data_IF_553690639922
#
_entry.id   IF_553690639922
#
_cell.length_a   1.000
_cell.length_b   1.000
_cell.length_c   1.000
_cell.angle_alpha   90.00
_cell.angle_beta   90.00
_cell.angle_gamma   90.00
#
_symmetry.space_group_name_H-M   'P 1'
#
loop_
_entity.id
_entity.type
_entity.pdbx_description
1 polymer ?
#
# COMPACT_ATOMS: atom_id res chain seq x y z
N UNK A 1 5.00 -38.04 -5.11
CA UNK A 1 5.65 -36.97 -4.37
C UNK A 1 4.68 -35.87 -4.73
N UNK A 2 4.43 -35.13 -3.37
CA UNK A 2 3.70 -33.82 -3.79
C UNK A 2 4.53 -32.77 -4.14
N UNK A 3 4.00 -32.11 -5.08
CA UNK A 3 5.34 -31.04 -5.97
C UNK A 3 5.57 -30.07 -5.11
N UNK A 4 6.53 -30.02 -5.16
CA UNK A 4 7.59 -28.62 -4.31
C UNK A 4 7.18 -27.84 -4.58
N UNK A 5 6.83 -26.62 -4.00
CA UNK A 5 6.66 -25.27 -4.52
C UNK A 5 7.52 -24.43 -4.32
N UNK A 6 8.05 -23.43 -5.39
CA UNK A 6 9.07 -22.84 -5.24
C UNK A 6 9.02 -21.67 -3.97
N UNK A 7 10.08 -21.38 -3.29
CA UNK A 7 10.36 -20.50 -2.50
C UNK A 7 10.13 -19.03 -3.23
N UNK A 8 8.93 -18.62 -3.49
CA UNK A 8 8.60 -17.27 -3.73
C UNK A 8 9.70 -15.89 -3.41
N UNK A 9 9.78 -16.33 -2.02
CA UNK A 9 10.86 -14.93 -1.37
C UNK A 9 12.28 -14.97 -2.38
N UNK A 10 12.72 -16.76 -2.62
CA UNK A 10 13.89 -16.26 -3.58
C UNK A 10 14.20 -16.14 -4.92
N UNK A 11 12.80 -15.39 -5.33
CA UNK A 11 12.98 -14.89 -6.20
C UNK A 11 12.83 -13.73 -6.74
N UNK A 12 12.95 -12.58 -5.62
CA UNK A 12 13.19 -11.60 -5.24
C UNK A 12 14.72 -10.94 -5.98
N UNK A 13 14.66 -10.05 -6.91
CA UNK A 13 16.15 -9.61 -7.29
C UNK A 13 16.52 -8.36 -6.18
N UNK A 14 16.93 -8.88 -5.18
CA UNK A 14 17.65 -8.04 -4.40
C UNK A 14 18.92 -8.35 -3.36
N UNK A 15 19.96 -7.45 -3.01
CA UNK A 15 20.72 -7.78 -2.28
C UNK A 15 20.23 -8.77 -0.70
N UNK A 16 21.65 -9.66 -0.72
CA UNK A 16 20.64 -10.30 0.81
C UNK A 16 21.02 -9.37 1.83
N UNK A 17 21.57 -8.32 2.16
CA UNK A 17 20.85 -7.41 2.90
C UNK A 17 19.52 -6.45 2.89
N UNK A 18 19.19 -6.38 1.52
CA UNK A 18 17.68 -5.84 1.55
C UNK A 18 16.47 -6.41 1.93
N UNK A 19 17.35 -8.28 1.11
CA UNK A 19 16.21 -9.61 1.66
C UNK A 19 16.29 -9.77 3.33
N UNK A 20 17.11 -9.82 3.74
CA UNK A 20 17.02 -9.78 5.35
C UNK A 20 16.41 -8.72 6.25
N UNK A 21 16.52 -7.83 5.93
CA UNK A 21 16.10 -6.39 6.08
C UNK A 21 13.92 -6.66 6.24
N UNK A 22 13.97 -6.87 4.97
CA UNK A 22 12.53 -7.65 4.55
C UNK A 22 11.91 -8.81 5.38
N UNK A 23 12.52 -9.67 5.31
CA UNK A 23 12.83 -10.82 6.31
C UNK A 23 12.10 -10.38 7.87
N UNK A 24 12.99 -9.49 8.54
CA UNK A 24 12.59 -8.96 9.70
C UNK A 24 11.53 -8.56 9.87
N UNK A 25 11.46 -7.50 8.79
CA UNK A 25 10.26 -6.43 9.01
C UNK A 25 8.83 -7.21 8.80
N UNK A 26 9.03 -8.38 7.72
CA UNK A 26 7.69 -9.19 8.15
C UNK A 26 7.52 -9.98 9.33
N UNK A 27 8.76 -10.72 9.67
CA UNK A 27 8.59 -10.97 11.23
C UNK A 27 7.76 -10.55 12.39
N UNK A 28 8.73 -9.28 12.07
CA UNK A 28 7.44 -8.04 13.15
C UNK A 28 6.52 -7.69 12.98
N UNK A 29 5.84 -7.41 11.66
CA UNK A 29 4.87 -7.13 11.39
C UNK A 29 3.74 -8.48 11.84
N UNK A 30 3.89 -9.63 11.04
CA UNK A 30 3.13 -11.03 11.72
C UNK A 30 3.04 -11.14 13.19
N UNK A 31 4.43 -11.04 13.92
CA UNK A 31 4.03 -10.84 15.84
C UNK A 31 3.28 -9.98 16.31
N UNK A 32 3.69 -8.60 15.56
CA UNK A 32 2.01 -7.62 16.16
C UNK A 32 0.92 -7.85 15.61
N UNK A 33 0.65 -8.56 14.67
CA UNK A 33 -0.48 -8.34 14.05
C UNK A 33 -1.25 -10.00 14.61
N UNK A 34 -0.19 -10.56 15.48
CA UNK A 34 -0.76 -12.27 16.32
C UNK A 34 -1.03 -11.18 17.53
N UNK A 35 -0.28 -10.48 18.35
CA UNK A 35 -0.70 -10.11 19.42
C UNK A 35 -1.94 -8.92 19.81
N UNK A 36 -2.48 -8.10 18.52
CA UNK A 36 -3.25 -7.37 17.97
C UNK A 36 -4.80 -8.56 17.94
N UNK A 37 -4.32 -9.52 17.50
CA UNK A 37 -5.70 -10.47 17.43
C UNK A 37 -6.12 -11.39 18.01
N UNK A 38 -5.23 -11.14 19.10
CA UNK A 38 -5.47 -12.13 20.27
C UNK A 38 -7.01 -11.92 21.01
N UNK A 39 -7.93 -13.64 21.28
CA UNK A 39 -9.02 -13.05 21.81
C UNK A 39 -8.95 -12.08 22.94
N UNK A 40 -10.10 -11.40 23.06
CA UNK A 40 -10.07 -10.36 24.26
C UNK A 40 -8.93 -9.05 24.40
N UNK A 41 -8.18 -9.20 22.98
CA UNK A 41 -7.58 -7.92 23.43
C UNK A 41 -8.25 -6.57 22.85
N UNK A 42 -7.77 -5.12 22.69
CA UNK A 42 -8.16 -4.12 22.53
C UNK A 42 -8.58 -4.49 20.98
N UNK A 43 -8.08 -4.51 20.12
CA UNK A 43 -8.51 -4.94 18.78
C UNK A 43 -10.16 -5.30 18.59
N UNK A 44 -10.11 -6.72 19.35
CA UNK A 44 -11.47 -7.66 19.69
C UNK A 44 -13.03 -6.36 20.19
N UNK A 45 -12.12 -5.72 21.17
CA UNK A 45 -13.16 -4.87 22.23
C UNK A 45 -13.49 -3.66 21.28
N UNK A 46 -12.53 -2.91 20.36
CA UNK A 46 -12.79 -1.84 19.56
C UNK A 46 -14.49 -2.52 18.15
N UNK A 47 -13.45 -3.34 17.54
CA UNK A 47 -14.28 -4.50 16.59
C UNK A 47 -16.01 -4.40 17.16
N UNK A 48 -15.94 -5.24 18.31
CA UNK A 48 -17.61 -5.13 19.20
C UNK A 48 -18.08 -3.95 19.02
N UNK A 49 -17.43 -2.83 19.42
CA UNK A 49 -18.11 -1.31 19.60
C UNK A 49 -18.18 -0.95 18.10
N UNK A 50 -17.53 -1.04 17.33
CA UNK A 50 -17.96 -0.83 15.84
C UNK A 50 -19.01 -1.56 15.55
N UNK A 51 -19.57 -3.05 15.82
CA UNK A 51 -20.55 -2.93 15.25
C UNK A 51 -21.90 -3.14 16.38
N UNK A 52 -21.82 -2.36 17.40
CA UNK A 52 -22.58 -2.20 18.11
C UNK A 52 -23.04 -0.49 18.29
N UNK A 53 -22.84 0.42 17.30
CA UNK A 53 -22.83 1.70 16.68
C UNK A 53 -24.05 1.69 15.49
N UNK A 54 -25.06 1.71 16.28
CA UNK A 54 -26.25 2.11 15.49
C UNK A 54 -25.81 2.93 13.83
N UNK A 55 -26.76 2.24 12.80
CA UNK A 55 -26.36 3.54 11.66
C UNK A 55 -27.08 4.46 11.79
N UNK A 56 -25.87 5.45 11.91
CA UNK A 56 -26.34 6.78 11.66
C UNK A 56 -25.77 7.46 13.16
N UNK A 57 -25.29 6.98 13.96
CA UNK A 57 -24.92 7.18 14.96
C UNK A 57 -22.90 7.88 14.86
N UNK A 58 -22.86 9.12 14.06
CA UNK A 58 -21.96 9.54 14.12
C UNK A 58 -20.86 10.10 15.49
N UNK A 59 -21.67 10.10 16.56
CA UNK A 59 -20.55 10.23 17.47
C UNK A 59 -20.09 8.97 18.42
N UNK A 60 -20.63 8.12 18.32
CA UNK A 60 -20.13 6.48 18.51
C UNK A 60 -19.13 6.40 17.80
N UNK A 61 -19.54 6.60 15.86
CA UNK A 61 -18.43 6.22 15.02
C UNK A 61 -17.16 6.88 15.18
N UNK A 62 -17.32 8.62 15.29
CA UNK A 62 -16.18 9.19 15.25
C UNK A 62 -15.30 8.65 17.06
N UNK A 63 -16.04 8.00 18.40
CA UNK A 63 -15.36 7.88 18.96
C UNK A 63 -14.55 6.70 18.62
N UNK A 64 -15.21 5.39 17.73
CA UNK A 64 -14.74 4.41 17.89
C UNK A 64 -13.24 3.97 16.96
N UNK A 65 -13.77 5.57 15.64
CA UNK A 65 -12.44 5.49 14.85
C UNK A 65 -10.98 6.40 15.44
N UNK A 66 -11.72 7.58 17.06
CA UNK A 66 -10.46 7.83 17.38
C UNK A 66 -9.42 6.95 17.99
N UNK A 67 -10.40 5.73 18.70
CA UNK A 67 -9.48 4.69 19.45
C UNK A 67 -9.27 3.65 18.48
N UNK A 68 -8.98 3.41 17.82
CA UNK A 68 -8.71 2.39 16.48
C UNK A 68 -7.91 3.64 16.27
N UNK A 69 -7.70 4.83 15.55
CA UNK A 69 -6.32 5.29 15.25
C UNK A 69 -5.15 5.20 16.17
N UNK A 70 -5.64 5.64 17.45
CA UNK A 70 -4.17 5.77 18.72
C UNK A 70 -4.11 4.48 19.27
N UNK A 71 -4.72 2.84 18.91
CA UNK A 71 -4.14 1.73 18.95
C UNK A 71 -3.44 1.18 17.21
N UNK A 72 -3.51 2.34 16.58
CA UNK A 72 -2.97 1.28 15.14
C UNK A 72 -1.57 2.35 15.37
N UNK A 73 -1.86 3.74 15.64
CA UNK A 73 -0.26 4.52 16.03
C UNK A 73 0.83 3.71 15.52
N UNK A 74 0.58 3.11 16.24
CA UNK A 74 2.44 2.60 16.30
C UNK A 74 2.40 1.24 15.76
N UNK A 75 1.43 0.47 15.57
CA UNK A 75 1.12 -0.80 15.09
C UNK A 75 2.20 -1.14 13.87
N UNK A 76 3.14 -2.11 13.36
CA UNK A 76 3.32 -2.28 12.30
C UNK A 76 2.72 -3.49 11.27
N UNK A 77 1.47 -3.25 10.78
CA UNK A 77 0.78 -3.81 9.88
C UNK A 77 0.89 -3.72 8.48
N UNK A 78 1.60 -4.44 8.06
CA UNK A 78 1.92 -4.52 6.83
C UNK A 78 1.81 -5.27 5.54
N UNK A 79 1.76 -4.75 4.95
CA UNK A 79 1.40 -5.62 3.24
C UNK A 79 1.94 -7.08 3.59
N UNK A 80 1.37 -8.48 3.39
CA UNK A 80 1.88 -9.55 3.63
C UNK A 80 2.67 -9.75 2.54
N UNK A 81 4.01 -10.65 2.72
CA UNK A 81 4.89 -10.82 2.22
C UNK A 81 4.54 -11.16 0.81
N UNK A 82 3.68 -12.23 0.66
CA UNK A 82 3.19 -12.61 -0.44
C UNK A 82 2.49 -11.85 -1.87
N UNK A 83 1.28 -11.08 -1.03
CA UNK A 83 1.48 -9.43 -1.73
C UNK A 83 2.21 -9.03 -1.92
N UNK A 84 3.08 -8.63 -1.55
CA UNK A 84 4.35 -7.57 -1.56
C UNK A 84 4.84 -7.99 -2.64
N UNK A 85 5.43 -9.70 -2.16
CA UNK A 85 6.14 -10.26 -3.97
C UNK A 85 5.36 -10.07 -5.46
N UNK A 86 4.05 -10.71 -4.87
CA UNK A 86 3.05 -9.80 -5.97
C UNK A 86 3.21 -8.71 -7.06
N UNK A 87 2.88 -7.54 -6.10
CA UNK A 87 2.85 -6.14 -6.38
C UNK A 87 4.63 -5.71 -7.03
N UNK A 88 5.23 -5.93 -6.33
CA UNK A 88 6.78 -6.32 -6.93
C UNK A 88 6.37 -6.68 -8.30
N UNK A 89 6.52 -8.35 -8.42
CA UNK A 89 6.51 -8.58 -10.14
C UNK A 89 5.37 -8.07 -11.06
N UNK A 90 4.51 -7.44 -10.48
CA UNK A 90 3.60 -6.50 -11.36
C UNK A 90 3.87 -5.60 -11.90
N UNK A 91 4.68 -4.46 -10.89
CA UNK A 91 5.45 -3.45 -11.18
C UNK A 91 6.97 -3.65 -11.97
N UNK A 92 7.37 -4.77 -12.26
CA UNK A 92 8.52 -5.25 -12.82
C UNK A 92 8.07 -5.91 -14.41
N UNK A 93 6.51 -6.10 -14.50
CA UNK A 93 5.80 -6.64 -15.53
C UNK A 93 5.87 -5.48 -16.35
N UNK A 94 4.88 -4.64 -15.66
CA UNK A 94 4.23 -3.38 -16.29
C UNK A 94 5.24 -2.24 -16.30
N UNK A 95 6.66 -2.22 -16.32
CA UNK A 95 8.09 -1.55 -16.41
C UNK A 95 7.55 -0.07 -15.87
N UNK A 96 7.09 -0.41 -14.66
CA UNK A 96 6.46 1.03 -13.95
C UNK A 96 7.83 1.91 -13.47
N UNK A 97 7.55 3.20 -13.24
CA UNK A 97 8.65 3.67 -12.71
C UNK A 97 7.95 5.10 -12.16
N UNK A 98 6.76 5.38 -12.32
CA UNK A 98 5.97 6.34 -11.49
C UNK A 98 5.00 5.66 -10.68
N UNK A 99 5.18 5.42 -9.44
CA UNK A 99 4.46 4.93 -8.55
C UNK A 99 3.98 6.02 -7.21
N UNK A 100 2.50 5.60 -7.33
CA UNK A 100 2.56 6.53 -5.55
C UNK A 100 1.55 5.13 -4.89
N UNK A 101 2.00 5.74 -3.55
CA UNK A 101 1.99 4.63 -2.76
C UNK A 101 0.88 5.45 -1.29
N UNK A 102 -0.27 5.01 -0.98
CA UNK A 102 -1.13 5.79 -0.13
C UNK A 102 -0.56 4.72 1.04
N UNK A 103 -0.31 5.17 1.84
CA UNK A 103 -0.16 4.41 3.08
C UNK A 103 1.18 3.81 3.31
N UNK A 104 2.35 4.36 3.46
CA UNK A 104 3.66 3.97 3.68
C UNK A 104 3.69 3.63 5.20
N UNK A 105 3.04 3.31 6.30
CA UNK A 105 3.36 3.54 7.42
C UNK A 105 4.70 2.66 7.71
N UNK A 106 5.38 1.82 8.29
CA UNK A 106 6.32 1.70 8.59
C UNK A 106 7.41 1.65 7.85
N UNK A 107 7.39 1.90 5.92
CA UNK A 107 8.00 1.86 4.73
C UNK A 107 8.13 0.36 3.75
N UNK A 108 7.71 -1.06 4.93
CA UNK A 108 7.93 -2.22 3.86
C UNK A 108 7.70 -2.05 2.63
N UNK A 109 6.35 -2.17 1.99
CA UNK A 109 6.20 -1.73 0.90
C UNK A 109 6.12 -1.58 0.12
N UNK A 110 6.71 -0.17 0.65
CA UNK A 110 7.79 1.03 -0.18
C UNK A 110 8.67 0.34 -0.82
N UNK A 111 9.73 -0.75 -0.11
CA UNK A 111 10.95 -1.39 -0.59
C UNK A 111 10.81 -1.80 -1.62
N UNK A 112 9.35 -2.79 -1.33
CA UNK A 112 9.27 -3.31 -2.67
C UNK A 112 8.88 -2.85 -4.18
N UNK A 113 8.32 -1.48 -3.62
CA UNK A 113 7.55 -0.78 -5.15
C UNK A 113 9.68 0.13 -6.03
N UNK A 114 10.33 0.56 -4.64
CA UNK A 114 11.11 1.18 -4.56
C UNK A 114 12.46 0.54 -5.26
N UNK A 115 12.36 -1.10 -5.48
CA UNK A 115 12.84 -1.67 -5.84
C UNK A 115 12.85 -1.86 -7.30
N UNK A 116 11.41 -2.04 -7.71
CA UNK A 116 11.18 -2.73 -9.31
C UNK A 116 11.18 -0.93 -9.69
N UNK A 117 11.11 0.11 -9.12
CA UNK A 117 11.21 1.47 -10.07
C UNK A 117 12.82 1.06 -10.36
N UNK A 118 13.36 1.27 -9.20
CA UNK A 118 14.92 1.40 -9.52
C UNK A 118 15.54 0.29 -10.49
N UNK A 119 15.22 -0.77 -10.82
CA UNK A 119 15.53 -2.30 -11.83
C UNK A 119 15.08 -1.54 -12.79
N UNK A 120 14.00 -1.21 -13.38
CA UNK A 120 12.87 -0.53 -13.99
C UNK A 120 13.99 0.96 -14.73
N UNK A 121 14.27 1.55 -13.87
CA UNK A 121 14.59 2.87 -14.27
C UNK A 121 16.51 2.55 -15.10
N UNK A 122 16.77 1.72 -14.76
CA UNK A 122 18.14 1.12 -15.45
C UNK A 122 18.00 1.13 -16.95
N UNK A 123 16.54 1.28 -17.52
CA UNK A 123 16.63 0.60 -19.35
C UNK A 123 16.68 2.30 -19.89
N UNK A 124 16.36 3.10 -18.75
CA UNK A 124 15.35 4.65 -19.04
C UNK A 124 17.03 5.53 -19.18
N UNK A 125 16.91 6.52 -20.27
CA UNK A 125 17.82 7.01 -20.52
C UNK A 125 17.88 8.49 -19.15
N UNK A 126 18.80 9.26 -19.08
CA UNK A 126 18.97 10.21 -17.72
C UNK A 126 17.65 10.93 -17.43
N UNK A 127 17.21 11.63 -18.26
CA UNK A 127 16.11 12.37 -18.14
C UNK A 127 14.73 11.52 -17.33
N UNK A 128 14.53 10.66 -18.03
CA UNK A 128 13.16 9.88 -17.74
C UNK A 128 13.61 9.00 -16.53
N UNK A 129 14.68 8.52 -16.28
CA UNK A 129 15.33 8.08 -15.04
C UNK A 129 15.29 8.82 -14.04
N UNK A 130 15.56 10.29 -14.15
CA UNK A 130 15.41 11.09 -12.88
C UNK A 130 13.81 11.29 -12.25
N UNK A 131 12.91 10.98 -13.12
CA UNK A 131 11.89 10.83 -12.89
C UNK A 131 11.38 9.74 -12.07
N UNK A 132 11.68 8.88 -12.24
CA UNK A 132 11.46 7.41 -11.83
C UNK A 132 11.53 7.55 -9.64
N UNK A 133 10.53 7.26 -9.41
CA UNK A 133 10.23 7.41 -8.08
C UNK A 133 9.22 6.56 -7.79
N UNK A 134 9.08 5.91 -6.24
CA UNK A 134 8.03 6.26 -5.88
C UNK A 134 7.71 7.46 -4.72
N UNK A 135 6.08 7.84 -5.28
CA UNK A 135 6.10 8.74 -4.42
C UNK A 135 5.40 8.44 -3.01
N UNK A 136 5.68 8.22 -2.20
CA UNK A 136 5.28 7.58 -0.65
C UNK A 136 4.64 8.33 0.38
N UNK A 137 3.30 8.44 0.48
CA UNK A 137 2.49 9.03 1.65
C UNK A 137 2.16 8.51 3.03
N UNK A 138 2.72 9.36 4.09
CA UNK A 138 2.71 8.50 5.53
C UNK A 138 2.09 10.15 5.93
N UNK A 139 1.14 9.84 7.27
CA UNK A 139 0.56 10.65 7.98
C UNK A 139 1.37 10.79 9.52
N UNK A 140 1.50 9.77 10.07
CA UNK A 140 1.83 9.66 11.55
C UNK A 140 3.68 10.16 12.04
N UNK A 141 4.34 10.74 12.44
CA UNK A 141 5.68 11.29 12.21
C UNK A 141 6.40 9.59 12.89
N UNK A 142 5.95 8.93 13.40
CA UNK A 142 6.88 8.37 14.46
C UNK A 142 7.04 6.90 13.59
N UNK A 143 5.97 7.05 12.48
CA UNK A 143 6.07 5.66 11.48
C UNK A 143 7.02 6.46 10.26
N UNK A 144 6.92 7.99 9.94
CA UNK A 144 7.82 8.48 8.90
C UNK A 144 9.29 7.67 9.26
N UNK A 145 9.88 8.19 10.57
CA UNK A 145 10.98 8.11 11.07
C UNK A 145 11.62 6.71 10.86
N UNK A 146 10.60 5.67 11.38
CA UNK A 146 10.93 4.65 11.39
C UNK A 146 11.15 4.05 9.34
N UNK A 147 10.29 4.28 9.25
CA UNK A 147 10.50 3.89 7.39
C UNK A 147 11.69 4.54 6.83
N UNK A 148 11.66 6.04 7.16
CA UNK A 148 13.33 6.58 6.64
C UNK A 148 14.43 5.99 7.17
N UNK A 149 14.70 5.24 8.36
CA UNK A 149 15.75 4.48 9.03
C UNK A 149 15.86 2.73 8.23
N UNK A 150 14.56 2.37 8.27
CA UNK A 150 14.66 1.28 6.77
C UNK A 150 14.85 1.33 5.51
N UNK A 151 14.41 2.53 5.14
CA UNK A 151 15.28 2.52 3.38
C UNK A 151 16.92 3.29 3.19
N UNK A 152 16.89 3.99 4.68
CA UNK A 152 18.19 4.27 4.88
C UNK A 152 19.41 2.42 5.12
N UNK A 153 18.84 1.69 5.44
CA UNK A 153 19.20 0.36 6.04
C UNK A 153 19.18 -0.40 4.80
N UNK A 154 18.03 -0.69 3.47
CA UNK A 154 18.01 -0.70 2.64
C UNK A 154 18.60 -0.32 1.58
N UNK A 155 20.02 0.93 1.62
CA UNK A 155 20.39 1.19 0.68
C UNK A 155 20.12 1.79 -0.85
N UNK A 156 20.92 2.21 -1.50
CA UNK A 156 21.51 2.26 -2.76
C UNK A 156 20.33 2.01 -3.26
N UNK A 157 20.39 0.32 -3.59
CA UNK A 157 19.08 0.14 -4.65
C UNK A 157 17.66 -0.21 -4.57
N UNK A 158 17.24 0.97 -2.62
CA UNK A 158 15.71 1.23 -2.54
C UNK A 158 15.75 2.91 -2.04
N UNK A 159 16.40 3.30 -1.46
CA UNK A 159 16.44 4.93 -0.98
C UNK A 159 16.32 5.76 -1.89
N UNK A 160 17.33 6.21 -2.99
CA UNK A 160 17.12 6.74 -3.56
C UNK A 160 16.02 6.80 -4.98
N UNK A 161 15.24 6.22 -5.21
CA UNK A 161 13.96 5.72 -5.29
C UNK A 161 12.83 6.24 -4.45
N UNK A 162 12.63 6.78 -3.45
CA UNK A 162 11.45 7.33 -3.09
C UNK A 162 11.98 8.84 -2.92
N UNK A 163 10.40 9.10 -2.87
CA UNK A 163 10.22 10.48 -2.49
C UNK A 163 8.84 10.16 -1.57
N UNK A 164 9.61 10.95 -0.17
CA UNK A 164 8.13 11.10 0.65
C UNK A 164 7.75 11.88 1.30
N UNK A 165 6.54 12.10 0.84
CA UNK A 165 5.15 13.05 1.16
C UNK A 165 4.93 13.50 2.80
N UNK A 166 5.17 14.03 3.88
CA UNK A 166 5.08 13.87 5.05
C UNK A 166 3.13 14.76 5.48
N UNK A 167 2.34 14.16 5.68
CA UNK A 167 1.10 14.57 6.38
C UNK A 167 -0.08 13.81 5.66
N UNK A 168 -0.69 15.22 5.72
CA UNK A 168 -2.48 14.78 4.60
C UNK A 168 -1.92 14.58 3.54
N UNK A 169 -1.98 13.35 3.07
CA UNK A 169 -2.09 12.95 1.46
C UNK A 169 -2.97 13.34 0.65
N UNK A 170 -3.89 14.15 1.28
CA UNK A 170 -5.19 14.64 0.31
C UNK A 170 -4.18 16.24 -0.18
N UNK A 171 -3.76 16.93 0.68
CA UNK A 171 -2.75 18.18 1.17
C UNK A 171 -1.25 17.79 -0.29
N UNK A 172 -1.12 16.73 0.02
CA UNK A 172 0.02 16.40 -0.15
C UNK A 172 0.26 15.64 -1.65
N UNK A 173 -0.79 15.20 -2.38
CA UNK A 173 -0.93 14.64 -3.22
C UNK A 173 -1.90 16.01 -4.31
N UNK A 174 -2.31 17.34 -3.63
CA UNK A 174 -2.76 18.32 -4.69
C UNK A 174 -2.09 18.81 -6.14
N UNK A 175 -0.76 19.00 -6.00
CA UNK A 175 0.21 19.37 -6.84
C UNK A 175 1.80 18.11 -7.17
N UNK A 176 2.29 18.88 -7.65
CA UNK A 176 3.61 17.93 -8.60
C UNK A 176 3.11 16.42 -8.68
N UNK A 177 2.59 15.76 -9.21
CA UNK A 177 1.95 14.69 -9.59
C UNK A 177 2.74 13.99 -10.69
N UNK A 178 3.18 13.25 -11.43
CA UNK A 178 3.62 13.07 -12.41
C UNK A 178 2.54 12.96 -13.61
N UNK A 179 3.04 13.39 -14.58
CA UNK A 179 2.19 13.28 -15.90
C UNK A 179 1.34 11.71 -16.34
N UNK A 180 2.23 10.92 -15.94
CA UNK A 180 1.99 9.73 -16.26
C UNK A 180 1.83 8.75 -15.18
N UNK A 181 1.01 8.43 -14.08
CA UNK A 181 1.49 7.33 -13.29
C UNK A 181 0.57 5.98 -13.71
N UNK A 182 1.95 5.18 -13.05
CA UNK A 182 1.91 4.17 -13.62
C UNK A 182 0.69 2.94 -13.15
N UNK A 183 1.28 3.14 -11.34
CA UNK A 183 0.92 2.14 -10.97
C UNK A 183 0.50 2.68 -9.37
N UNK A 184 -0.30 2.71 -8.67
CA UNK A 184 -0.62 3.21 -7.47
C UNK A 184 -0.74 1.64 -6.34
N UNK A 185 -0.09 2.03 -5.11
CA UNK A 185 -0.86 0.91 -3.95
C UNK A 185 -1.74 1.69 -3.20
N UNK A 186 -2.73 1.26 -2.68
CA UNK A 186 -3.93 1.48 -1.84
C UNK A 186 -3.44 0.69 -0.45
N UNK A 187 -2.43 0.71 0.39
CA UNK A 187 -2.44 0.30 1.77
C UNK A 187 -2.60 0.97 2.72
N UNK A 188 -4.06 2.23 2.81
CA UNK A 188 -3.89 2.78 3.42
C UNK A 188 -5.40 2.96 4.39
N UNK A 189 -5.53 3.48 5.31
CA UNK A 189 -7.44 3.51 6.01
C UNK A 189 -8.01 4.24 5.04
N UNK A 190 -9.22 2.91 4.66
CA UNK A 190 -10.14 2.66 3.64
C UNK A 190 -10.64 4.33 3.16
N UNK A 191 -11.61 4.85 4.51
CA UNK A 191 -11.87 6.25 3.95
C UNK A 191 -10.71 7.25 2.90
N UNK A 192 -9.88 6.97 3.23
CA UNK A 192 -8.76 8.03 2.34
C UNK A 192 -8.73 7.21 0.80
N UNK A 193 -8.86 6.36 -0.20
CA UNK A 193 -8.91 5.68 -0.90
C UNK A 193 -9.50 6.43 -2.61
N UNK A 194 -10.72 6.56 -2.17
CA UNK A 194 -11.48 7.92 -2.61
C UNK A 194 -11.16 9.07 -2.54
N UNK A 195 -10.80 9.54 -2.27
CA UNK A 195 -10.39 10.67 -1.90
C UNK A 195 -8.72 10.88 -2.60
N UNK A 196 -7.89 10.01 -2.69
CA UNK A 196 -6.90 9.68 -3.37
C UNK A 196 -6.89 9.52 -4.86
N UNK A 197 -7.80 8.48 -5.08
CA UNK A 197 -8.02 8.21 -6.27
C UNK A 197 -8.34 9.54 -7.61
N UNK A 198 -9.52 10.49 -6.58
CA UNK A 198 -9.72 11.66 -7.56
C UNK A 198 -8.81 12.62 -7.98
N UNK A 199 -7.95 12.39 -6.75
CA UNK A 199 -6.56 13.21 -7.34
C UNK A 199 -5.68 13.02 -7.69
N UNK A 200 -5.32 11.45 -8.12
CA UNK A 200 -4.64 10.99 -9.21
C UNK A 200 -4.90 10.81 -10.59
N UNK A 201 -6.43 10.54 -10.99
CA UNK A 201 -6.83 9.89 -11.70
C UNK A 201 -6.82 10.92 -13.04
N UNK A 202 -6.96 11.98 -12.72
CA UNK A 202 -6.37 12.87 -13.94
C UNK A 202 -4.47 12.68 -14.70
N UNK A 203 -3.69 12.19 -13.77
CA UNK A 203 -2.67 11.78 -14.05
C UNK A 203 -2.34 10.32 -14.30
N UNK A 204 -3.35 9.60 -14.19
CA UNK A 204 -3.33 8.17 -14.36
C UNK A 204 -3.11 7.53 -16.05
N UNK A 205 -2.00 6.92 -16.45
CA UNK A 205 -1.97 6.73 -17.78
C UNK A 205 -2.78 5.50 -18.67
N UNK A 206 -3.59 5.44 -19.54
CA UNK A 206 -3.75 4.27 -19.80
C UNK A 206 -3.08 2.83 -19.72
N UNK A 207 -3.69 2.10 -19.33
CA UNK A 207 -3.09 0.65 -18.49
C UNK A 207 -2.72 0.61 -17.01
N UNK A 208 -2.95 2.33 -16.27
CA UNK A 208 -2.10 2.34 -14.75
C UNK A 208 -2.56 1.36 -14.20
N UNK A 209 -2.31 0.33 -12.90
CA UNK A 209 -2.53 -0.22 -12.63
C UNK A 209 -2.84 -0.26 -10.76
N UNK A 210 -4.18 -0.27 -10.38
CA UNK A 210 -4.32 -0.01 -8.63
C UNK A 210 -4.30 -1.42 -8.22
N UNK A 211 -3.76 -1.07 -7.45
CA UNK A 211 -3.99 -2.48 -6.24
C UNK A 211 -4.29 -1.70 -4.75
N UNK A 212 -5.56 -2.47 -4.30
CA UNK A 212 -6.15 -2.28 -3.23
C UNK A 212 -6.16 -3.27 -2.17
N UNK A 213 -5.68 -2.61 -0.76
CA UNK A 213 -5.56 -4.19 0.09
C UNK A 213 -6.49 -3.99 1.04
N UNK A 214 -6.73 -5.44 1.42
CA UNK A 214 -8.44 -5.74 2.45
C UNK A 214 -9.45 -5.57 1.88
N UNK A 215 -9.64 -5.48 0.71
CA UNK A 215 -11.09 -5.29 0.56
C UNK A 215 -11.94 -6.22 0.47
N UNK A 216 -11.84 -7.39 0.58
CA UNK A 216 -12.65 -8.26 1.27
C UNK A 216 -12.74 -7.91 2.58
N UNK A 217 -11.94 -8.12 3.78
CA UNK A 217 -12.31 -7.32 5.36
C UNK A 217 -12.79 -6.22 5.61
N UNK A 218 -12.37 -5.55 4.63
CA UNK A 218 -12.79 -3.84 4.91
C UNK A 218 -13.93 -3.62 3.80
N UNK A 219 -14.22 -4.83 3.51
CA UNK A 219 -15.91 -4.75 2.37
C UNK A 219 -16.85 -3.35 2.34
N UNK A 220 -17.12 -2.67 3.68
CA UNK A 220 -18.13 -2.24 4.31
C UNK A 220 -17.65 -0.71 3.91
N UNK A 221 -16.09 -0.70 4.60
CA UNK A 221 -16.07 0.97 3.83
C UNK A 221 -14.49 0.94 2.56
N UNK A 222 -14.98 0.02 1.78
CA UNK A 222 -14.66 0.42 0.62
C UNK A 222 -15.88 0.53 -0.64
N UNK A 223 -16.85 0.72 0.39
CA UNK A 223 -18.37 0.81 -0.37
C UNK A 223 -17.89 2.16 -1.64
N UNK A 224 -17.85 3.56 -1.23
CA UNK A 224 -17.39 4.37 -2.35
C UNK A 224 -16.51 3.82 -3.55
N UNK A 225 -15.31 3.56 -3.23
CA UNK A 225 -14.84 2.95 -4.28
C UNK A 225 -15.18 2.04 -4.99
N UNK A 226 -15.70 1.08 -4.51
CA UNK A 226 -16.58 -0.19 -5.95
C UNK A 226 -17.81 0.65 -6.43
N UNK A 227 -18.58 1.31 -5.36
CA UNK A 227 -19.83 2.28 -6.65
C UNK A 227 -19.11 3.35 -7.16
N UNK A 228 -18.03 3.49 -7.19
CA UNK A 228 -17.40 4.51 -8.08
C UNK A 228 -16.40 3.48 -9.57
N UNK A 229 -16.05 2.66 -9.15
CA UNK A 229 -15.78 1.56 -10.32
C UNK A 229 -16.53 1.07 -11.13
N UNK A 230 -17.79 0.49 -10.33
CA UNK A 230 -19.24 0.26 -11.24
C UNK A 230 -19.62 0.75 -11.94
N UNK A 231 -19.62 2.13 -11.73
CA UNK A 231 -20.54 3.38 -12.13
C UNK A 231 -19.38 3.54 -13.30
N UNK A 232 -18.33 3.67 -13.49
CA UNK A 232 -17.08 3.91 -14.71
C UNK A 232 -16.51 2.81 -15.40
N UNK A 233 -17.54 1.76 -15.38
CA UNK A 233 -16.89 0.53 -16.08
C UNK A 233 -16.95 0.50 -16.95
N UNK A 234 -16.19 1.76 -18.13
CA UNK A 234 -16.07 1.65 -19.55
C UNK A 234 -14.54 2.01 -19.33
N UNK A 235 -14.12 3.03 -18.23
CA UNK A 235 -12.71 3.16 -17.58
C UNK A 235 -11.74 2.24 -16.62
N UNK A 236 -12.36 1.35 -16.20
CA UNK A 236 -12.31 0.55 -15.24
C UNK A 236 -12.73 -0.90 -15.51
N UNK A 237 -11.41 -1.84 -15.48
CA UNK A 237 -11.83 -3.32 -15.24
C UNK A 237 -10.95 -4.21 -13.84
N UNK A 238 -11.74 -4.37 -13.20
CA UNK A 238 -11.43 -4.87 -11.72
C UNK A 238 -11.54 -6.43 -11.63
N UNK A 239 -10.89 -7.37 -10.76
CA UNK A 239 -10.75 -8.60 -10.13
C UNK A 239 -10.59 -7.94 -8.93
N UNK A 240 -11.06 -9.18 -7.93
CA UNK A 240 -10.18 -9.30 -6.36
C UNK A 240 -9.44 -10.65 -6.64
N UNK A 241 -8.29 -10.44 -6.43
CA UNK A 241 -7.17 -11.84 -6.46
C UNK A 241 -7.38 -12.56 -4.44
N UNK A 242 -7.26 -13.92 -4.93
CA UNK A 242 -7.66 -14.80 -3.59
C UNK A 242 -6.87 -14.99 -2.58
N UNK A 243 -6.67 -13.54 -2.21
CA UNK A 243 -5.62 -13.40 -1.41
C UNK A 243 -6.09 -13.39 0.24
N UNK A 244 -5.25 -13.19 1.18
CA UNK A 244 -6.37 -13.04 2.67
C UNK A 244 -6.57 -11.79 2.91
N UNK A 245 -7.64 -11.25 3.03
CA UNK A 245 -8.44 -10.00 3.59
C UNK A 245 -8.87 -9.51 2.15
N UNK A 246 -8.67 -10.43 0.67
CA UNK A 246 -8.44 -9.86 -0.78
C UNK A 246 -7.64 -8.80 -1.01
N UNK A 247 -6.92 -8.95 -1.97
CA UNK A 247 -6.29 -7.80 -2.66
C UNK A 247 -7.06 -7.90 -4.07
N UNK A 248 -7.47 -6.03 -4.28
CA UNK A 248 -8.16 -5.89 -5.60
C UNK A 248 -6.77 -5.45 -6.72
N UNK A 249 -7.31 -5.97 -8.03
CA UNK A 249 -6.93 -5.54 -9.09
C UNK A 249 -7.14 -4.82 -10.47
N UNK A 250 -6.97 -3.58 -10.07
CA UNK A 250 -8.10 -2.53 -11.12
C UNK A 250 -7.03 -2.04 -12.32
N UNK A 251 -7.56 -2.12 -13.48
CA UNK A 251 -6.48 -1.55 -14.35
C UNK A 251 -7.72 -0.35 -14.84
N UNK A 252 -6.80 0.95 -14.80
CA UNK A 252 -7.77 1.84 -15.61
C UNK A 252 -7.23 1.90 -17.54
N UNK A 253 -8.40 1.74 -17.90
CA UNK A 253 -8.72 1.51 -19.53
C UNK A 253 -9.74 2.75 -19.69
N UNK A 254 -9.61 3.82 -20.07
CA UNK A 254 -10.46 4.80 -20.47
C UNK A 254 -10.57 4.64 -22.29
#
# INVERSE_FOLDING_TARGET
>A
MAPTLINASATLDASERVKSLLLRLHTNSLAQEEELNKPGGKLAELKALKEQCAAGDTAALASFQRQFDDLMRDKMIALEQDKALFVYHLCRTLSATRIIEAGTSFGLSTIYLALAVGQNATKLDPEHRKAAKVIATEFEPSKIALACQHWKEAGEEVEPWIELREGDLRQRLASDLPNEIDFVLFDIWTPMVMPTLRLLEPNLKKGAVIVADNVISSAYDYQDFHEYIAAHRNAYRTLVLPYSGGLELTVYDP
#
